data_IF_203176921931
#
_entry.id   IF_203176921931
#
_cell.length_a   1.000
_cell.length_b   1.000
_cell.length_c   1.000
_cell.angle_alpha   90.00
_cell.angle_beta   90.00
_cell.angle_gamma   90.00
#
_symmetry.space_group_name_H-M   'P 1'
#
loop_
_entity.id
_entity.type
_entity.pdbx_description
1 polymer ?
#
# COMPACT_ATOMS: atom_id res chain seq x y z
N UNK A 1 -22.41 -15.84 2.14
CA UNK A 1 -22.67 -14.73 1.23
C UNK A 1 -22.42 -13.73 2.25
N UNK A 2 -21.09 -13.05 2.41
CA UNK A 2 -20.66 -12.73 3.85
C UNK A 2 -20.82 -11.25 3.86
N UNK A 3 -20.67 -10.33 2.26
CA UNK A 3 -20.76 -8.81 2.23
C UNK A 3 -21.59 -8.23 0.72
N UNK A 4 -21.91 -9.49 0.21
CA UNK A 4 -22.84 -8.72 -0.92
C UNK A 4 -22.49 -7.80 -2.01
N UNK A 5 -23.02 -7.78 -2.90
CA UNK A 5 -22.87 -7.52 -4.47
C UNK A 5 -21.87 -6.28 -4.43
N UNK A 6 -21.95 -5.22 -3.22
CA UNK A 6 -21.29 -3.86 -3.22
C UNK A 6 -19.71 -3.81 -2.96
N UNK A 7 -19.49 -5.63 -2.29
CA UNK A 7 -18.13 -5.61 -1.75
C UNK A 7 -17.05 -5.96 -2.81
N UNK A 8 -17.89 -6.16 -4.09
CA UNK A 8 -17.14 -6.48 -5.23
C UNK A 8 -17.01 -5.95 -6.29
N UNK A 9 -16.24 -5.53 -7.35
CA UNK A 9 -15.48 -4.79 -8.53
C UNK A 9 -15.39 -5.98 -9.55
N UNK A 10 -15.27 -5.60 -10.45
CA UNK A 10 -15.00 -6.60 -11.79
C UNK A 10 -13.70 -5.88 -12.29
N UNK A 11 -13.67 -5.03 -12.02
CA UNK A 11 -12.26 -4.36 -12.52
C UNK A 11 -12.22 -2.58 -12.01
N UNK A 12 -10.64 -2.45 -11.75
CA UNK A 12 -10.52 -1.21 -11.04
C UNK A 12 -9.11 -0.65 -11.64
N UNK A 13 -9.03 0.91 -11.72
CA UNK A 13 -7.50 0.85 -12.21
C UNK A 13 -6.38 0.97 -11.05
N UNK A 14 -5.43 0.63 -11.11
CA UNK A 14 -4.29 0.71 -10.14
C UNK A 14 -3.60 2.04 -10.40
N UNK A 15 -3.71 3.03 -9.01
CA UNK A 15 -3.26 3.93 -8.57
C UNK A 15 -2.35 4.29 -8.08
N UNK A 16 -2.12 3.18 -7.10
CA UNK A 16 -1.30 3.11 -5.75
C UNK A 16 -0.97 1.49 -5.84
N UNK A 17 0.79 1.31 -5.72
CA UNK A 17 0.96 -0.01 -4.91
C UNK A 17 1.91 0.25 -3.78
N UNK A 18 1.07 -0.77 -2.49
CA UNK A 18 1.20 -0.51 -0.79
C UNK A 18 1.98 -1.81 -1.14
N UNK A 19 3.49 -1.70 -0.98
CA UNK A 19 4.48 -2.53 -0.27
C UNK A 19 4.72 -3.06 1.34
N UNK A 20 3.95 -4.27 1.35
CA UNK A 20 4.05 -4.33 2.84
C UNK A 20 5.75 -5.08 3.41
N UNK A 21 6.48 -4.26 4.01
CA UNK A 21 7.84 -5.52 4.73
C UNK A 21 7.66 -5.05 6.55
N UNK A 22 8.19 -6.49 6.47
CA UNK A 22 8.66 -6.57 7.93
C UNK A 22 9.44 -5.09 8.66
N UNK A 23 9.20 -4.80 9.68
CA UNK A 23 9.38 -3.17 10.04
C UNK A 23 10.93 -3.75 10.74
N UNK A 24 12.16 -3.20 10.24
CA UNK A 24 13.45 -3.47 10.33
C UNK A 24 14.13 -1.87 11.01
N UNK A 25 14.42 -2.05 11.88
CA UNK A 25 14.91 -0.80 12.86
C UNK A 25 16.52 -0.01 12.09
N UNK A 26 17.15 -1.17 11.24
CA UNK A 26 18.26 -0.67 10.77
C UNK A 26 18.28 0.03 9.33
N UNK A 27 16.73 -0.02 8.65
CA UNK A 27 16.17 0.16 7.59
C UNK A 27 15.49 2.00 7.99
N UNK A 28 16.02 2.64 7.32
CA UNK A 28 15.51 4.35 7.33
C UNK A 28 14.33 4.34 6.48
N UNK A 29 13.36 4.13 6.98
CA UNK A 29 11.95 4.63 6.68
C UNK A 29 12.35 5.72 5.94
N UNK A 30 11.03 6.48 4.84
CA UNK A 30 10.96 7.41 4.80
C UNK A 30 9.45 7.80 5.90
N UNK A 31 10.42 9.41 6.58
CA UNK A 31 8.83 9.44 7.30
C UNK A 31 8.05 10.94 7.04
N UNK A 32 8.86 11.55 5.86
CA UNK A 32 8.31 13.11 5.39
C UNK A 32 7.75 12.54 4.23
N UNK A 33 7.44 11.32 3.59
CA UNK A 33 6.67 11.18 2.25
C UNK A 33 7.49 11.81 1.26
N UNK A 34 9.04 11.92 1.16
CA UNK A 34 9.60 13.68 -0.12
C UNK A 34 10.07 12.38 -1.05
N UNK A 35 10.27 10.92 -0.87
CA UNK A 35 10.67 10.66 -2.48
C UNK A 35 8.96 9.66 -3.12
N UNK A 36 9.17 10.13 -3.90
CA UNK A 36 7.87 9.33 -4.57
C UNK A 36 8.44 8.03 -5.16
N UNK A 37 8.73 7.11 -4.62
CA UNK A 37 8.74 5.63 -5.20
C UNK A 37 7.58 5.59 -6.75
N UNK A 38 8.30 4.67 -7.74
CA UNK A 38 7.37 4.13 -8.66
C UNK A 38 8.23 2.73 -8.55
N UNK A 39 6.55 1.70 -8.87
CA UNK A 39 6.88 0.22 -9.47
C UNK A 39 6.43 0.33 -10.97
N UNK A 40 7.22 -0.78 -11.44
CA UNK A 40 6.50 -1.13 -12.84
C UNK A 40 5.62 -2.00 -13.28
N UNK A 41 4.83 -1.74 -13.48
CA UNK A 41 3.58 -3.00 -14.46
C UNK A 41 2.91 -3.13 -15.60
N UNK A 42 3.85 -3.75 -16.66
CA UNK A 42 3.41 -4.02 -17.51
C UNK A 42 3.64 -2.63 -18.52
N UNK A 43 5.42 -2.25 -18.11
CA UNK A 43 5.74 -0.85 -18.75
C UNK A 43 5.28 0.43 -18.27
N UNK A 44 4.12 0.31 -17.25
CA UNK A 44 3.43 1.89 -16.66
C UNK A 44 3.87 1.23 -15.66
N UNK A 45 4.64 3.25 -14.89
CA UNK A 45 4.69 3.58 -13.79
C UNK A 45 3.76 3.79 -12.78
N UNK A 46 3.74 3.02 -11.69
CA UNK A 46 2.54 3.06 -10.88
C UNK A 46 3.33 3.33 -9.33
N UNK A 47 2.92 4.78 -8.71
CA UNK A 47 3.45 4.92 -7.63
C UNK A 47 3.51 3.79 -6.50
N UNK A 48 4.41 3.74 -5.95
CA UNK A 48 4.37 2.54 -4.58
C UNK A 48 5.02 3.60 -3.42
N UNK A 49 3.95 2.57 -2.49
CA UNK A 49 4.28 3.00 -0.45
C UNK A 49 4.90 2.08 -0.04
N UNK A 50 6.02 2.06 0.74
CA UNK A 50 6.64 0.90 1.30
C UNK A 50 6.07 1.00 2.66
N UNK A 51 5.13 0.27 3.48
CA UNK A 51 4.94 0.39 4.97
C UNK A 51 5.69 -0.64 5.81
N UNK A 52 6.21 -0.26 6.67
CA UNK A 52 6.61 -1.51 7.50
C UNK A 52 5.54 -1.61 8.66
N UNK A 53 5.52 -2.79 8.19
CA UNK A 53 3.87 -4.24 9.43
C UNK A 53 5.33 -4.15 10.75
N UNK A 54 4.38 -4.31 11.73
CA UNK A 54 4.40 -4.38 13.03
C UNK A 54 3.18 -5.24 13.72
N UNK A 55 3.58 -6.77 14.29
CA UNK A 55 2.05 -7.14 15.52
C UNK A 55 2.16 -5.67 16.30
N UNK A 56 0.33 -5.79 16.40
CA UNK A 56 -0.35 -4.95 16.74
C UNK A 56 -0.62 -3.61 16.20
N UNK A 57 -0.12 -3.25 14.52
CA UNK A 57 -1.22 -2.38 14.13
C UNK A 57 -2.13 -2.51 13.43
N UNK A 58 -3.03 -1.91 13.20
CA UNK A 58 -4.35 -1.64 12.37
C UNK A 58 -3.89 -1.31 10.76
N UNK A 59 -3.55 -2.75 9.75
CA UNK A 59 -3.29 -2.38 8.31
C UNK A 59 -4.35 -1.90 8.03
N UNK A 60 -5.92 -2.27 8.03
CA UNK A 60 -6.72 -1.74 7.09
C UNK A 60 -6.64 -0.11 7.21
N UNK A 61 -6.61 0.09 8.84
CA UNK A 61 -6.64 1.87 8.94
C UNK A 61 -5.45 2.07 8.19
N UNK A 62 -4.36 1.75 8.40
CA UNK A 62 -3.03 2.66 7.63
C UNK A 62 -3.26 2.51 5.86
N UNK A 63 -3.99 1.40 5.48
CA UNK A 63 -4.22 1.36 4.02
C UNK A 63 -4.83 2.39 3.57
N UNK A 64 -6.47 2.92 4.07
CA UNK A 64 -7.01 3.66 4.02
C UNK A 64 -7.03 4.99 4.46
N UNK A 65 -6.04 5.42 4.88
CA UNK A 65 -5.46 7.14 5.14
C UNK A 65 -4.22 7.07 3.77
N UNK A 66 -3.57 5.98 3.05
CA UNK A 66 -2.71 6.16 1.96
C UNK A 66 -3.60 6.24 1.10
N UNK A 67 -4.30 5.73 0.73
CA UNK A 67 -5.31 5.46 -0.33
C UNK A 67 -6.84 6.75 -0.44
#
# INVERSE_FOLDING_TARGET
RIFGIGAVKISEKIDLVINMEQWDGHKVYDRMGIDSEYTEILGIKVPVLTIPVKPGRNLAVIIEVAA
#
